data_IF_673261435972
#
_entry.id   IF_673261435972
#
_cell.length_a   1.000
_cell.length_b   1.000
_cell.length_c   1.000
_cell.angle_alpha   90.00
_cell.angle_beta   90.00
_cell.angle_gamma   90.00
#
_symmetry.space_group_name_H-M   'P 1'
#
loop_
_entity.id
_entity.type
_entity.pdbx_description
1 polymer ?
#
# COMPACT_ATOMS: atom_id res chain seq x y z
N UNK A 1 -10.94 -15.08 7.65
CA UNK A 1 -9.49 -14.84 6.72
C UNK A 1 -8.32 -14.08 7.01
N UNK A 2 -8.59 -12.66 7.42
CA UNK A 2 -7.59 -11.73 7.85
C UNK A 2 -6.54 -12.70 8.98
N UNK A 3 -6.99 -12.79 9.78
CA UNK A 3 -5.95 -13.34 11.04
C UNK A 3 -5.19 -14.45 10.60
N UNK A 4 -5.92 -15.65 9.74
CA UNK A 4 -4.84 -16.64 9.20
C UNK A 4 -4.28 -15.95 8.42
N UNK A 5 -4.22 -14.94 7.69
CA UNK A 5 -3.64 -14.06 6.58
C UNK A 5 -2.20 -13.07 7.34
N UNK A 6 -2.84 -12.42 8.85
CA UNK A 6 -1.95 -12.20 9.76
C UNK A 6 -0.65 -12.97 10.39
N UNK A 7 -1.40 -13.82 10.61
CA UNK A 7 -0.59 -15.05 11.47
C UNK A 7 1.10 -15.54 10.61
N UNK A 8 -0.20 -15.75 9.18
CA UNK A 8 1.31 -16.42 7.63
C UNK A 8 1.88 -14.74 7.84
N UNK A 9 1.66 -13.44 7.72
CA UNK A 9 2.81 -13.19 7.66
C UNK A 9 4.09 -12.63 8.64
N UNK A 10 3.31 -13.24 9.58
CA UNK A 10 4.32 -12.87 10.83
C UNK A 10 5.39 -14.27 10.91
N UNK A 11 4.83 -15.43 10.64
CA UNK A 11 5.74 -16.56 10.52
C UNK A 11 6.66 -16.22 9.18
N UNK A 12 6.18 -15.96 8.24
CA UNK A 12 6.78 -16.01 7.03
C UNK A 12 8.06 -14.72 7.29
N UNK A 13 8.13 -13.66 7.78
CA UNK A 13 8.58 -12.69 8.47
C UNK A 13 9.64 -12.67 9.59
N UNK A 14 9.58 -14.43 9.99
CA UNK A 14 10.20 -14.80 11.34
C UNK A 14 9.79 -13.63 12.72
N UNK A 15 9.11 -13.28 12.52
CA UNK A 15 9.11 -11.71 13.61
C UNK A 15 7.70 -12.82 14.61
N UNK A 16 7.47 -12.19 15.66
CA UNK A 16 6.55 -12.62 16.45
C UNK A 16 6.09 -10.91 17.15
N UNK A 17 4.53 -11.37 16.99
CA UNK A 17 3.61 -10.15 17.48
C UNK A 17 4.05 -9.79 18.94
N UNK A 18 3.90 -10.41 19.61
CA UNK A 18 4.32 -10.58 20.96
C UNK A 18 5.73 -10.18 21.20
N UNK A 19 6.51 -10.39 20.50
CA UNK A 19 8.05 -9.92 20.97
C UNK A 19 8.67 -9.35 19.80
N UNK A 20 8.88 -7.35 20.41
CA UNK A 20 9.62 -6.78 19.78
C UNK A 20 10.76 -6.80 19.23
N UNK A 21 11.52 -7.99 19.92
CA UNK A 21 13.28 -7.86 19.63
C UNK A 21 12.97 -8.80 17.89
N UNK A 22 12.12 -9.22 17.66
CA UNK A 22 12.00 -10.30 16.82
C UNK A 22 11.87 -9.87 15.33
N UNK A 23 11.19 -8.05 16.00
CA UNK A 23 11.08 -7.20 14.52
C UNK A 23 12.67 -6.69 13.86
N UNK A 24 12.55 -6.76 12.69
CA UNK A 24 13.18 -6.30 12.11
C UNK A 24 14.80 -6.84 12.33
N UNK A 25 14.98 -8.10 12.09
CA UNK A 25 16.46 -8.76 12.82
C UNK A 25 17.41 -8.19 11.56
N UNK A 26 17.08 -8.19 10.72
CA UNK A 26 18.02 -7.44 9.95
C UNK A 26 17.93 -6.31 9.32
N UNK A 27 18.39 -5.20 9.63
CA UNK A 27 18.51 -3.99 8.74
C UNK A 27 18.77 -3.54 7.36
N UNK A 28 17.84 -2.59 6.51
CA UNK A 28 16.81 -2.03 6.66
C UNK A 28 16.15 -3.11 6.60
N UNK A 29 15.02 -2.96 7.37
CA UNK A 29 13.62 -3.01 7.47
C UNK A 29 12.79 -3.03 6.49
N UNK A 30 12.56 -3.30 5.35
CA UNK A 30 11.57 -3.21 4.50
C UNK A 30 10.61 -3.63 4.95
N UNK A 31 9.00 -2.58 5.02
CA UNK A 31 7.92 -3.41 5.52
C UNK A 31 7.69 -4.14 4.59
N UNK A 32 7.48 -4.56 3.24
CA UNK A 32 6.49 -5.20 2.08
C UNK A 32 7.72 -6.98 2.04
N UNK A 33 6.98 -7.83 2.39
CA UNK A 33 6.99 -8.91 2.62
C UNK A 33 6.86 -10.25 1.39
N UNK A 34 7.70 -10.68 1.11
CA UNK A 34 7.27 -11.14 -0.92
C UNK A 34 6.72 -12.85 -0.40
N UNK A 35 5.63 -12.65 0.34
CA UNK A 35 4.86 -13.98 0.90
C UNK A 35 3.77 -13.95 -0.19
N UNK A 36 4.15 -14.07 -1.71
CA UNK A 36 3.14 -14.27 -2.81
C UNK A 36 2.34 -15.58 -2.69
N UNK A 37 2.54 -16.79 -2.33
CA UNK A 37 1.54 -18.27 -2.76
C UNK A 37 1.16 -18.40 -1.57
N UNK A 38 1.23 -18.17 -0.28
CA UNK A 38 0.51 -18.59 1.08
C UNK A 38 -1.13 -18.58 0.83
N UNK A 39 -1.95 -20.02 0.80
CA UNK A 39 -2.63 -20.42 0.59
C UNK A 39 -3.92 -19.24 1.91
N UNK A 40 -3.15 -18.89 2.79
CA UNK A 40 -4.53 -17.48 3.79
C UNK A 40 -4.28 -16.27 2.91
N UNK A 41 -3.70 -15.93 1.73
CA UNK A 41 -3.30 -14.69 0.66
C UNK A 41 -4.50 -15.36 0.23
N UNK A 42 -4.40 -16.21 -0.52
CA UNK A 42 -5.08 -16.31 -1.94
C UNK A 42 -6.45 -16.43 -1.16
N UNK A 43 -7.23 -17.00 -0.08
CA UNK A 43 -8.39 -16.95 0.07
C UNK A 43 -8.78 -15.65 0.52
N UNK A 44 -8.27 -14.67 0.96
CA UNK A 44 -8.80 -12.91 0.93
C UNK A 44 -8.33 -12.57 -0.73
N UNK A 45 -7.73 -13.14 -1.09
CA UNK A 45 -7.61 -12.36 -2.75
C UNK A 45 -8.79 -12.66 -3.97
N UNK A 46 -8.96 -13.80 -3.39
CA UNK A 46 -10.32 -14.62 -4.15
C UNK A 46 -11.03 -14.96 -2.99
N UNK A 47 -11.56 -13.80 -2.02
CA UNK A 47 -12.76 -13.37 -1.49
C UNK A 47 -14.04 -13.07 -2.14
N UNK A 48 -15.22 -13.46 -2.32
CA UNK A 48 -16.30 -13.06 -2.69
C UNK A 48 -16.51 -11.93 -2.80
N UNK A 49 -16.27 -10.93 -1.53
CA UNK A 49 -16.65 -9.92 -1.65
C UNK A 49 -15.44 -9.27 -2.37
N UNK A 50 -13.86 -9.46 -2.15
CA UNK A 50 -13.17 -8.92 -3.09
C UNK A 50 -13.39 -8.78 -4.56
N UNK A 51 -13.85 -9.57 -5.16
CA UNK A 51 -14.23 -10.22 -6.50
C UNK A 51 -15.16 -9.17 -6.68
N UNK A 52 -16.60 -9.13 -6.08
CA UNK A 52 -17.34 -8.21 -6.49
C UNK A 52 -17.17 -6.63 -6.21
N UNK A 53 -16.56 -6.31 -5.26
CA UNK A 53 -15.70 -4.92 -5.61
C UNK A 53 -15.27 -4.17 -6.91
N UNK A 54 -13.99 -5.57 -7.10
CA UNK A 54 -13.64 -5.33 -7.96
C UNK A 54 -14.32 -5.13 -9.86
N UNK A 55 -15.42 -6.36 -9.61
CA UNK A 55 -16.28 -6.36 -10.61
C UNK A 55 -17.26 -5.41 -10.52
N UNK A 56 -17.60 -4.71 -9.91
CA UNK A 56 -18.58 -3.15 -9.64
C UNK A 56 -17.30 -2.35 -10.35
N UNK A 57 -16.42 -2.06 -10.26
CA UNK A 57 -15.24 -0.72 -10.86
C UNK A 57 -15.34 -1.12 -12.56
N UNK A 58 -14.54 -2.70 -12.70
CA UNK A 58 -14.56 -3.00 -13.93
C UNK A 58 -15.51 -3.25 -14.57
N UNK A 59 -17.05 -3.17 -14.77
CA UNK A 59 -17.81 -3.55 -15.53
C UNK A 59 -17.78 -4.95 -15.82
N UNK A 60 -17.60 -6.37 -15.04
CA UNK A 60 -17.41 -6.96 -15.50
C UNK A 60 -16.88 -8.33 -14.45
N UNK A 61 -17.44 -9.80 -14.14
CA UNK A 61 -16.82 -10.83 -13.40
C UNK A 61 -15.78 -11.51 -13.73
N UNK A 62 -15.24 -11.17 -15.18
CA UNK A 62 -14.15 -12.18 -16.10
C UNK A 62 -12.93 -11.34 -15.00
N UNK A 63 -12.22 -11.65 -14.14
CA UNK A 63 -11.30 -10.65 -13.73
C UNK A 63 -10.17 -11.98 -13.22
N UNK A 64 -8.78 -11.31 -13.58
CA UNK A 64 -7.92 -11.79 -12.91
C UNK A 64 -7.58 -11.75 -11.60
N UNK A 65 -6.85 -13.17 -10.19
CA UNK A 65 -6.14 -12.20 -9.64
C UNK A 65 -5.28 -12.22 -9.98
N UNK A 66 -4.45 -11.07 -8.91
CA UNK A 66 -3.15 -10.21 -9.11
C UNK A 66 -2.70 -10.65 -8.08
N UNK A 67 -1.52 -11.00 -7.86
CA UNK A 67 -0.29 -11.59 -6.48
C UNK A 67 0.61 -10.36 -6.35
N UNK A 68 0.54 -10.05 -4.89
CA UNK A 68 1.44 -9.00 -4.64
C UNK A 68 1.43 -9.60 -2.89
N UNK A 69 2.96 -8.97 -2.51
CA UNK A 69 3.52 -9.12 -1.15
C UNK A 69 2.30 -8.81 -0.31
N UNK A 70 2.81 -9.17 0.72
CA UNK A 70 2.27 -8.75 2.35
C UNK A 70 2.61 -7.30 2.92
N UNK A 71 2.41 -6.69 3.89
CA UNK A 71 3.54 -5.39 4.22
C UNK A 71 3.13 -5.85 6.13
N UNK A 72 4.54 -5.71 6.68
CA UNK A 72 4.18 -5.26 8.04
C UNK A 72 4.75 -3.92 8.57
N UNK A 73 4.40 -3.08 9.11
CA UNK A 73 5.21 -2.14 9.72
C UNK A 73 5.16 -2.21 10.86
N UNK A 74 6.05 -2.18 11.36
CA UNK A 74 6.37 -2.55 12.91
C UNK A 74 6.29 -0.80 13.37
N UNK A 75 6.13 -0.81 14.87
CA UNK A 75 6.65 0.64 15.69
C UNK A 75 7.50 1.22 15.21
N UNK A 76 7.37 2.53 15.63
CA UNK A 76 9.16 3.39 15.44
C UNK A 76 9.58 2.94 16.64
N UNK A 77 10.94 2.80 16.16
CA UNK A 77 12.32 2.97 17.39
C UNK A 77 13.31 3.02 17.11
N UNK A 78 14.33 2.90 18.11
CA UNK A 78 15.69 3.42 17.73
C UNK A 78 16.58 2.40 16.40
N UNK A 79 16.78 3.00 15.31
CA UNK A 79 17.24 2.83 13.90
C UNK A 79 16.37 1.96 12.97
N UNK A 80 15.06 2.29 13.35
CA UNK A 80 14.13 2.18 12.42
C UNK A 80 12.90 3.34 12.83
N UNK A 81 13.31 4.55 12.51
CA UNK A 81 12.44 5.77 12.04
C UNK A 81 12.06 5.69 11.03
N UNK A 82 10.65 6.72 11.07
CA UNK A 82 9.56 6.53 10.01
C UNK A 82 10.15 7.86 9.47
N UNK A 83 10.50 8.08 8.25
CA UNK A 83 10.92 9.18 7.74
C UNK A 83 10.46 9.16 6.30
N UNK A 84 8.64 9.71 6.36
CA UNK A 84 7.65 10.50 5.50
C UNK A 84 6.75 9.13 5.39
N UNK A 85 5.74 9.58 4.75
CA UNK A 85 4.71 8.99 3.68
C UNK A 85 5.46 8.21 2.94
N UNK A 86 6.44 8.54 1.97
CA UNK A 86 7.69 7.58 0.62
C UNK A 86 5.84 7.58 -0.36
N UNK A 87 5.96 8.86 -0.44
CA UNK A 87 4.87 8.59 -1.68
C UNK A 87 5.34 8.63 -2.72
N UNK A 88 4.47 7.25 -3.67
CA UNK A 88 5.12 7.16 -4.78
C UNK A 88 3.86 6.78 -5.79
N UNK A 89 3.89 5.98 -7.29
CA UNK A 89 3.24 5.29 -7.71
C UNK A 89 3.69 4.02 -8.54
N UNK A 90 3.03 2.82 -8.50
CA UNK A 90 3.73 1.77 -8.93
C UNK A 90 2.76 1.69 -10.84
N UNK A 91 2.34 2.97 -10.87
CA UNK A 91 2.53 2.94 -12.58
C UNK A 91 3.95 4.27 -12.59
N UNK A 92 4.41 3.69 -14.90
CA UNK A 92 5.16 4.21 -14.82
C UNK A 92 4.71 5.62 -15.55
N UNK A 93 5.83 6.86 -14.28
CA UNK A 93 5.18 8.28 -14.90
C UNK A 93 5.68 8.84 -15.76
N UNK A 94 6.85 8.41 -16.80
CA UNK A 94 7.23 8.90 -17.87
C UNK A 94 6.45 8.21 -18.92
N UNK A 95 5.34 7.27 -18.81
CA UNK A 95 4.76 6.63 -19.74
C UNK A 95 3.07 6.81 -18.95
N UNK A 96 2.71 7.48 -18.82
CA UNK A 96 1.36 7.61 -17.97
C UNK A 96 0.40 7.17 -19.25
N UNK A 97 -0.09 5.66 -18.95
CA UNK A 97 -1.61 4.96 -19.83
C UNK A 97 -2.86 6.40 -19.40
N UNK A 98 -3.59 5.48 -21.27
CA UNK A 98 -4.58 6.85 -21.19
C UNK A 98 -5.87 6.17 -20.37
N UNK A 99 -5.57 5.01 -20.14
CA UNK A 99 -6.47 3.89 -19.21
C UNK A 99 -5.59 3.58 -17.90
N UNK A 100 -5.65 4.38 -17.03
CA UNK A 100 -5.48 4.13 -15.73
C UNK A 100 -6.24 3.07 -14.57
N UNK A 101 -5.98 2.19 -14.04
CA UNK A 101 -6.54 1.35 -13.61
C UNK A 101 -6.48 1.76 -11.69
N UNK A 102 -7.18 0.95 -11.37
CA UNK A 102 -6.89 0.75 -9.63
C UNK A 102 -6.11 -0.11 -9.05
N UNK A 103 -5.97 -0.09 -7.97
CA UNK A 103 -4.81 -0.73 -6.63
C UNK A 103 -5.68 -0.92 -5.88
N UNK A 104 -5.46 -1.95 -5.06
CA UNK A 104 -6.15 -2.00 -3.46
C UNK A 104 -5.32 -2.75 -2.58
N UNK A 105 -5.30 -2.36 -0.71
CA UNK A 105 -5.04 -3.22 0.29
C UNK A 105 -6.02 -3.90 0.99
N UNK A 106 -5.99 -4.63 1.55
CA UNK A 106 -7.01 -5.41 2.67
C UNK A 106 -6.36 -5.26 3.93
N UNK A 107 -6.33 -4.14 5.04
CA UNK A 107 -6.45 -4.49 6.12
C UNK A 107 -6.44 -5.73 6.89
N UNK A 108 -5.10 -6.22 7.13
CA UNK A 108 -5.38 -7.67 8.52
C UNK A 108 -5.48 -7.38 9.76
N UNK A 109 -5.38 -6.27 10.26
CA UNK A 109 -5.50 -5.82 11.81
C UNK A 109 -6.08 -4.16 11.20
N UNK A 110 -7.19 -4.45 12.64
CA UNK A 110 -7.20 -2.76 12.73
C UNK A 110 -6.73 -2.09 12.87
N UNK A 111 -6.57 -0.95 11.94
CA UNK A 111 -5.30 0.12 12.01
C UNK A 111 -5.54 1.30 12.11
N UNK A 112 -5.12 2.44 12.99
CA UNK A 112 -5.15 3.62 13.34
C UNK A 112 -4.60 4.66 12.04
N UNK A 113 -4.87 5.61 11.76
CA UNK A 113 -4.19 6.47 11.14
C UNK A 113 -2.46 6.76 11.26
N UNK A 114 -2.19 6.63 12.47
CA UNK A 114 -0.74 6.41 13.06
C UNK A 114 -0.34 4.87 12.98
N UNK A 115 -0.52 4.03 12.90
CA UNK A 115 -0.53 3.13 12.29
C UNK A 115 0.03 2.02 11.18
N UNK A 116 0.67 2.82 10.53
CA UNK A 116 1.26 2.30 9.54
C UNK A 116 -0.40 2.25 8.31
N UNK A 117 -0.82 2.81 8.64
CA UNK A 117 -2.40 2.62 7.37
C UNK A 117 -1.79 3.93 5.92
N UNK A 118 -2.65 2.89 5.31
CA UNK A 118 -2.42 3.85 3.89
C UNK A 118 -2.59 5.02 3.99
N UNK A 119 -1.96 5.57 3.12
CA UNK A 119 -1.33 6.97 2.99
C UNK A 119 -1.77 7.36 1.20
N UNK A 120 -2.20 8.52 0.96
CA UNK A 120 -2.33 8.86 0.09
C UNK A 120 -2.63 10.56 -0.47
N UNK A 121 -2.37 11.08 -1.14
CA UNK A 121 -3.08 12.96 -1.59
C UNK A 121 -4.26 12.81 -2.57
N UNK A 122 -5.37 12.78 -1.69
CA UNK A 122 -6.55 12.70 -2.09
C UNK A 122 -7.01 13.84 -3.26
N UNK A 123 -7.19 13.69 -4.54
CA UNK A 123 -7.54 13.98 -5.98
C UNK A 123 -6.44 14.41 -6.79
N UNK A 124 -5.49 14.53 -6.60
CA UNK A 124 -4.25 14.59 -6.64
C UNK A 124 -4.45 13.74 -8.55
N UNK A 125 -5.05 12.47 -8.73
CA UNK A 125 -4.99 11.27 -10.10
C UNK A 125 -5.34 12.73 -11.08
N UNK A 126 -6.35 13.43 -10.47
CA UNK A 126 -7.26 14.50 -11.62
C UNK A 126 -5.87 15.28 -12.58
N UNK A 127 -5.05 15.80 -11.53
CA UNK A 127 -4.03 17.41 -12.36
C UNK A 127 -2.69 15.94 -12.68
N UNK A 128 -2.61 14.80 -12.56
CA UNK A 128 -1.34 14.09 -12.30
C UNK A 128 -0.56 14.30 -13.86
N UNK A 129 -1.35 14.28 -15.13
CA UNK A 129 -0.81 14.24 -16.41
C UNK A 129 -0.68 16.05 -16.23
N UNK A 130 -1.10 16.89 -15.58
CA UNK A 130 -1.14 18.29 -16.57
C UNK A 130 -0.06 18.63 -15.39
N UNK A 131 0.15 18.12 -13.60
CA UNK A 131 1.77 18.32 -13.28
C UNK A 131 2.73 17.63 -13.73
N UNK A 132 2.54 16.70 -14.13
CA UNK A 132 3.98 16.17 -15.17
C UNK A 132 4.71 16.65 -16.08
N UNK A 133 3.53 17.07 -16.84
CA UNK A 133 3.84 18.28 -17.83
C UNK A 133 4.63 19.30 -17.08
N UNK A 134 4.18 20.16 -16.30
CA UNK A 134 4.46 21.07 -15.46
C UNK A 134 6.51 21.24 -14.95
N UNK A 135 6.62 19.56 -15.28
CA UNK A 135 7.72 19.81 -14.09
C UNK A 135 9.05 19.79 -15.23
N UNK A 136 9.70 20.55 -15.07
CA UNK A 136 11.45 20.07 -15.99
C UNK A 136 11.54 18.61 -16.02
N UNK A 137 12.18 18.31 -17.33
CA UNK A 137 12.94 17.47 -17.59
C UNK A 137 14.00 16.52 -16.71
N UNK A 138 14.42 17.20 -16.01
CA UNK A 138 15.54 17.37 -15.24
C UNK A 138 15.15 16.80 -13.57
N UNK A 139 14.20 16.65 -13.45
CA UNK A 139 13.22 16.77 -11.54
C UNK A 139 12.71 15.08 -12.36
N UNK A 140 13.00 14.36 -10.93
CA UNK A 140 12.58 13.45 -10.90
C UNK A 140 10.82 13.49 -9.90
N UNK A 141 9.86 13.21 -10.99
CA UNK A 141 8.87 13.07 -10.63
C UNK A 141 8.43 12.05 -8.78
N UNK A 142 8.85 11.37 -8.94
CA UNK A 142 8.66 10.65 -7.42
C UNK A 142 9.43 11.62 -6.66
N UNK A 143 10.60 12.25 -6.33
CA UNK A 143 11.19 13.13 -5.62
C UNK A 143 10.79 14.15 -5.33
N UNK A 144 10.31 14.61 -6.09
CA UNK A 144 9.62 16.37 -6.51
C UNK A 144 7.82 15.92 -5.66
N UNK A 145 7.18 14.86 -5.85
CA UNK A 145 5.86 14.52 -5.16
C UNK A 145 5.91 14.63 -3.66
N UNK A 146 7.12 14.00 -3.55
CA UNK A 146 7.21 13.70 -1.63
C UNK A 146 7.51 15.36 -1.23
N UNK A 147 8.14 15.76 -1.70
CA UNK A 147 8.72 17.65 -1.62
C UNK A 147 7.59 18.60 -1.51
N UNK A 148 6.80 18.07 -2.57
CA UNK A 148 5.48 18.79 -2.87
C UNK A 148 4.02 18.93 -2.02
N UNK A 149 4.16 17.06 -1.81
CA UNK A 149 2.73 17.02 -1.23
C UNK A 149 3.01 15.94 0.40
N UNK A 150 4.22 15.58 0.66
CA UNK A 150 3.89 14.80 2.22
C UNK A 150 2.88 15.40 2.96
N UNK A 151 3.11 16.73 3.01
CA UNK A 151 2.17 17.56 4.01
C UNK A 151 0.44 17.50 3.91
N UNK A 152 0.26 16.59 2.72
CA UNK A 152 -0.88 17.05 2.27
C UNK A 152 -1.54 15.62 2.19
N UNK A 153 -0.88 14.59 2.72
CA UNK A 153 -0.96 13.20 2.53
C UNK A 153 -2.15 13.13 3.65
N UNK A 154 -3.03 12.18 3.44
CA UNK A 154 -3.99 11.45 3.87
C UNK A 154 -3.99 10.09 4.70
N UNK A 155 -4.05 10.21 5.65
CA UNK A 155 -3.90 8.39 6.41
C UNK A 155 -5.18 8.09 6.50
N UNK A 156 -5.19 6.89 6.12
CA UNK A 156 -6.86 6.50 5.69
C UNK A 156 -6.98 5.04 6.80
N UNK A 157 -7.26 5.44 8.30
CA UNK A 157 -7.73 4.23 8.98
C UNK A 157 -8.39 3.17 8.82
N UNK A 158 -8.87 1.94 9.37
CA UNK A 158 -9.58 0.74 9.11
C UNK A 158 -9.32 -0.51 9.42
N UNK A 159 -10.63 -1.12 9.57
CA UNK A 159 -10.99 -2.58 10.17
C UNK A 159 -10.40 -3.69 9.70
N UNK A 160 -9.78 -4.47 10.51
CA UNK A 160 -9.52 -5.98 9.99
C UNK A 160 -10.43 -6.43 8.58
N UNK A 161 -10.71 -6.71 7.76
CA UNK A 161 -11.30 -6.87 6.60
C UNK A 161 -11.63 -5.64 5.65
N UNK A 162 -11.58 -4.64 6.45
CA UNK A 162 -11.47 -3.32 5.00
C UNK A 162 -10.48 -3.37 4.04
N UNK A 163 -11.20 -2.67 2.57
CA UNK A 163 -10.56 -2.97 1.50
C UNK A 163 -10.28 -1.67 0.97
N UNK A 164 -9.42 -0.53 1.15
CA UNK A 164 -9.17 0.41 0.51
C UNK A 164 -8.89 0.16 -1.04
N UNK A 165 -9.24 0.90 -2.07
CA UNK A 165 -9.27 0.76 -3.41
C UNK A 165 -9.16 2.07 -3.81
N UNK A 166 -7.94 2.25 -4.85
CA UNK A 166 -7.84 3.71 -5.15
C UNK A 166 -7.17 3.77 -6.67
N UNK A 167 -7.34 4.87 -7.11
CA UNK A 167 -6.88 5.27 -8.84
C UNK A 167 -5.47 4.96 -8.37
N UNK A 168 -4.72 4.82 -9.76
CA UNK A 168 -3.13 4.38 -9.57
C UNK A 168 -2.41 5.35 -9.69
N UNK A 169 -3.23 6.47 -10.40
CA UNK A 169 -2.55 7.73 -10.52
C UNK A 169 -2.66 8.51 -8.88
N UNK A 170 -3.14 7.87 -8.23
CA UNK A 170 -3.04 8.94 -6.33
C UNK A 170 -1.62 8.11 -6.46
N UNK A 171 -0.78 9.43 -5.91
CA UNK A 171 0.63 9.29 -4.63
C UNK A 171 0.31 9.03 -3.81
N UNK A 172 0.72 8.04 -3.15
CA UNK A 172 0.68 6.82 -2.10
C UNK A 172 1.97 6.12 -1.39
N UNK A 173 1.00 5.93 0.18
CA UNK A 173 2.49 5.53 0.91
C UNK A 173 1.59 5.06 1.98
N UNK A 174 2.58 4.70 3.27
CA UNK A 174 1.96 4.36 4.60
C UNK A 174 2.10 6.14 5.73
N UNK A 175 1.49 5.66 6.45
CA UNK A 175 1.54 6.50 8.20
C UNK A 175 2.60 5.94 8.47
N UNK A 176 3.31 6.61 9.72
CA UNK A 176 4.24 6.23 10.58
C UNK A 176 3.07 5.36 11.51
N UNK A 177 3.92 4.15 12.35
CA UNK A 177 3.56 3.41 13.23
C UNK A 177 4.21 3.34 14.64
#
# INVERSE_FOLDING_TARGET
NCRAAEKAVWEFAGMSPDDPETWCPDPPCGIMKEIYQHQALWDNRQHPKVHAAFSQIWGTNKLQVSRDRASINPPERPGYEFTGPWLHWDLNVDDVPDKIGVQGILYLTDTAADQGAFACVPGFHLTLREWLKSLPKTVDPREKVREEFSDRAVFVEGRAGDLVIWHTGLPHGSSPN
#
